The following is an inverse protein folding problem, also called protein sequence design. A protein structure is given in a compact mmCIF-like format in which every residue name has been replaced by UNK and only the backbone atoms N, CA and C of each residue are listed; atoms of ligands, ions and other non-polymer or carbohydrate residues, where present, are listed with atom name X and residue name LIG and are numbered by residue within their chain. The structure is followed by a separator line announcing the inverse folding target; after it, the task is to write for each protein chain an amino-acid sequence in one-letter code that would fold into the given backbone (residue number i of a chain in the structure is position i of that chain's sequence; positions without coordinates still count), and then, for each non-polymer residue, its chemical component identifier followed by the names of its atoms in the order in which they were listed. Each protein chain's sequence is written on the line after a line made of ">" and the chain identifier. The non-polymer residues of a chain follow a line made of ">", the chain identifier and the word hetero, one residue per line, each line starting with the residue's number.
data_IF_337257697587
#
_entry.id   IF_337257697587
#
_cell.length_a   1.000
_cell.length_b   1.000
_cell.length_c   1.000
_cell.angle_alpha   90.00
_cell.angle_beta   90.00
_cell.angle_gamma   90.00
#
_symmetry.space_group_name_H-M   'P 1'
#
loop_
_entity.id
_entity.type
_entity.pdbx_description
1 polymer ?
#
# COMPACT_ATOMS: atom_id res chain seq x y z
N UNK A 1 -7.32 -8.53 -12.59
CA UNK A 1 -8.20 -10.08 -13.19
C UNK A 1 -9.53 -9.92 -12.46
N UNK A 2 -10.50 -10.92 -13.07
CA UNK A 2 -11.55 -10.71 -12.83
C UNK A 2 -11.62 -12.24 -12.58
N UNK A 3 -12.30 -11.99 -11.60
CA UNK A 3 -12.96 -13.56 -10.51
C UNK A 3 -14.28 -13.82 -10.37
N UNK A 4 -14.91 -14.87 -10.25
CA UNK A 4 -16.45 -15.30 -10.04
C UNK A 4 -16.40 -15.16 -8.10
N UNK A 5 -17.91 -14.71 -8.03
CA UNK A 5 -17.70 -14.08 -6.51
C UNK A 5 -17.79 -15.92 -5.31
N UNK A 6 -17.26 -14.98 -4.23
CA UNK A 6 -16.89 -15.72 -3.17
C UNK A 6 -14.85 -16.13 -3.26
N UNK A 7 -14.62 -16.96 -2.67
CA UNK A 7 -13.46 -17.02 -1.99
C UNK A 7 -12.69 -17.89 -2.87
N UNK A 8 -11.84 -17.30 -4.24
CA UNK A 8 -11.00 -17.90 -4.97
C UNK A 8 -9.75 -18.54 -4.68
N UNK A 9 -9.50 -19.63 -5.56
CA UNK A 9 -7.62 -20.17 -4.73
C UNK A 9 -7.38 -19.46 -6.90
N UNK A 10 -6.44 -18.44 -6.07
CA UNK A 10 -5.32 -18.30 -7.95
C UNK A 10 -3.71 -19.10 -7.63
N UNK A 11 -3.60 -19.08 -8.66
CA UNK A 11 -1.81 -19.52 -8.61
C UNK A 11 -0.77 -18.37 -8.89
N UNK A 12 -0.14 -18.19 -7.63
CA UNK A 12 0.74 -17.16 -8.08
C UNK A 12 2.16 -17.04 -8.41
N UNK A 13 3.19 -16.94 -9.37
CA UNK A 13 4.75 -16.90 -9.19
C UNK A 13 4.63 -15.51 -8.98
N UNK A 14 6.35 -15.62 -8.17
CA UNK A 14 6.77 -14.31 -7.43
C UNK A 14 8.19 -14.79 -7.50
N UNK A 15 9.51 -13.72 -7.49
CA UNK A 15 10.52 -13.99 -7.86
C UNK A 15 11.26 -12.58 -6.99
N UNK A 16 12.44 -12.87 -6.58
CA UNK A 16 13.46 -11.72 -5.70
C UNK A 16 14.53 -12.22 -6.52
N UNK A 17 14.87 -11.05 -6.62
CA UNK A 17 16.78 -11.19 -6.89
C UNK A 17 17.47 -9.74 -6.21
N UNK A 18 17.96 -9.60 -5.17
CA UNK A 18 18.84 -8.85 -4.17
C UNK A 18 19.98 -8.58 -4.84
N UNK A 19 21.15 -7.92 -4.23
CA UNK A 19 22.53 -7.37 -4.15
C UNK A 19 22.29 -7.79 -2.32
N UNK A 20 21.65 -7.77 -1.61
CA UNK A 20 21.82 -7.95 -0.01
C UNK A 20 21.18 -8.71 0.25
N UNK A 21 20.84 -9.42 1.47
CA UNK A 21 19.96 -10.09 2.55
C UNK A 21 18.86 -9.44 2.77
N UNK A 22 17.83 -10.26 2.38
CA UNK A 22 16.36 -9.69 2.62
C UNK A 22 15.69 -10.08 3.75
N UNK A 23 15.40 -9.54 4.61
CA UNK A 23 14.88 -9.82 5.77
C UNK A 23 13.31 -10.91 5.89
N UNK A 24 12.18 -9.99 4.72
CA UNK A 24 10.97 -10.11 4.33
C UNK A 24 10.73 -10.21 2.98
N UNK A 25 9.65 -11.20 2.58
CA UNK A 25 9.13 -11.59 1.46
C UNK A 25 8.03 -11.77 1.53
N UNK A 26 7.14 -10.80 1.05
CA UNK A 26 5.94 -11.29 1.65
C UNK A 26 4.91 -10.78 0.13
N UNK A 27 3.92 -11.32 0.20
CA UNK A 27 2.62 -11.07 -0.86
C UNK A 27 1.55 -10.50 0.24
N UNK A 28 1.32 -9.18 -0.23
CA UNK A 28 0.29 -8.24 0.39
C UNK A 28 -0.62 -8.10 -0.90
N UNK A 29 -1.94 -8.01 -0.23
CA UNK A 29 -3.01 -7.84 -0.30
C UNK A 29 -3.83 -6.66 0.60
N UNK A 30 -4.36 -5.65 -0.27
CA UNK A 30 -5.31 -4.72 0.33
C UNK A 30 -4.42 -4.11 1.74
N UNK A 31 -3.43 -3.69 1.82
CA UNK A 31 -2.51 -3.52 2.62
C UNK A 31 -1.88 -4.74 3.65
N UNK A 32 -2.39 -5.70 3.92
CA UNK A 32 -2.46 -7.20 4.66
C UNK A 32 -1.30 -7.84 4.04
N UNK A 33 -0.66 -8.70 4.89
CA UNK A 33 0.52 -9.85 4.84
C UNK A 33 -0.92 -11.38 4.44
N UNK A 34 -0.58 -11.70 2.98
CA UNK A 34 -1.75 -12.31 2.84
C UNK A 34 -0.61 -13.63 2.96
N UNK A 35 0.20 -13.53 2.44
CA UNK A 35 1.66 -14.87 2.30
C UNK A 35 2.97 -14.24 2.46
N UNK A 36 3.10 -14.70 3.23
CA UNK A 36 5.25 -14.90 3.57
C UNK A 36 5.80 -16.23 2.63
N UNK A 37 6.82 -15.87 1.76
CA UNK A 37 7.69 -16.27 1.22
C UNK A 37 8.34 -16.51 1.51
N UNK A 38 9.39 -17.91 1.10
CA UNK A 38 10.34 -18.19 1.33
C UNK A 38 11.87 -17.41 0.77
N UNK A 39 12.42 -17.67 1.71
CA UNK A 39 13.65 -16.58 0.87
C UNK A 39 14.78 -17.97 0.84
N UNK A 40 15.49 -18.10 -0.17
CA UNK A 40 16.68 -18.65 -0.45
C UNK A 40 18.08 -18.65 0.14
N UNK A 41 18.69 -19.85 0.58
CA UNK A 41 19.45 -19.89 1.79
C UNK A 41 20.24 -18.48 2.17
N UNK A 42 20.73 -17.90 1.48
CA UNK A 42 21.78 -16.55 0.73
C UNK A 42 20.83 -15.47 1.28
N UNK A 43 19.17 -15.48 1.24
CA UNK A 43 18.21 -14.46 1.48
C UNK A 43 18.49 -12.95 0.72
N UNK A 44 19.09 -13.29 -0.70
CA UNK A 44 19.08 -12.68 -1.73
C UNK A 44 18.64 -12.76 -2.84
N UNK A 45 17.87 -14.08 -2.95
CA UNK A 45 17.20 -14.43 -4.20
C UNK A 45 16.42 -15.49 -3.65
N UNK A 46 14.75 -15.54 -4.18
CA UNK A 46 13.96 -16.76 -4.16
C UNK A 46 13.04 -16.50 -5.25
N UNK A 47 12.84 -17.85 -5.73
CA UNK A 47 11.40 -18.44 -6.94
C UNK A 47 10.60 -19.13 -6.47
N UNK A 48 9.08 -18.50 -6.01
CA UNK A 48 8.53 -19.23 -5.45
C UNK A 48 7.29 -18.87 -6.65
N UNK A 49 6.06 -20.04 -6.44
CA UNK A 49 4.75 -19.92 -6.64
C UNK A 49 3.92 -20.98 -5.90
N UNK A 50 2.63 -21.05 -6.02
CA UNK A 50 1.80 -21.88 -5.17
C UNK A 50 0.46 -21.00 -5.07
N UNK A 51 -0.26 -21.69 -4.27
CA UNK A 51 -2.41 -20.80 -4.23
C UNK A 51 -2.00 -20.29 -3.41
N UNK A 52 -2.71 -19.04 -3.40
CA UNK A 52 -3.26 -17.94 -2.62
C UNK A 52 -4.57 -18.04 -2.49
N UNK A 53 -5.60 -17.46 -1.67
CA UNK A 53 -6.78 -17.18 -1.90
C UNK A 53 -7.27 -15.92 -1.63
N UNK A 54 -8.06 -15.95 -2.40
CA UNK A 54 -8.31 -14.11 -2.59
C UNK A 54 -9.81 -14.37 -2.27
N UNK A 55 -10.49 -13.22 -1.19
CA UNK A 55 -12.22 -13.41 -1.11
C UNK A 55 -12.55 -12.19 -1.73
N UNK A 56 -12.10 -10.91 -1.95
CA UNK A 56 -12.11 -9.58 -1.91
C UNK A 56 -11.93 -8.97 -3.46
N UNK A 57 -12.20 -8.01 -3.85
CA UNK A 57 -11.78 -7.00 -4.82
C UNK A 57 -10.98 -6.42 -3.92
N UNK A 58 -10.35 -5.97 -4.89
CA UNK A 58 -8.82 -5.01 -4.66
C UNK A 58 -7.50 -5.56 -5.35
N UNK A 59 -6.42 -5.02 -4.59
CA UNK A 59 -4.90 -5.65 -5.09
C UNK A 59 -4.10 -6.44 -4.28
N UNK A 60 -3.20 -7.16 -4.92
CA UNK A 60 -1.85 -7.41 -4.41
C UNK A 60 -0.73 -7.42 -5.09
N UNK A 61 0.25 -7.14 -4.45
CA UNK A 61 1.80 -6.85 -4.73
C UNK A 61 2.70 -7.59 -3.69
N UNK A 62 3.67 -8.07 -4.50
CA UNK A 62 4.96 -8.69 -4.13
C UNK A 62 5.94 -7.73 -3.14
N UNK A 63 6.21 -7.79 -1.86
CA UNK A 63 7.19 -6.59 -1.34
C UNK A 63 8.46 -7.91 -0.69
N UNK A 64 9.12 -6.44 -0.67
CA UNK A 64 10.21 -7.31 -0.28
C UNK A 64 10.97 -6.00 0.76
N UNK A 65 11.37 -6.58 1.58
CA UNK A 65 11.67 -5.59 2.94
C UNK A 65 12.19 -6.09 3.92
N UNK A 66 13.26 -5.20 4.88
CA UNK A 66 14.56 -5.49 5.78
C UNK A 66 14.22 -4.62 7.03
N UNK A 67 14.07 -5.45 7.98
CA UNK A 67 13.97 -4.31 9.91
C UNK A 67 15.42 -3.15 9.82
N UNK A 68 16.30 -2.96 9.10
CA UNK A 68 17.03 -2.56 9.22
C UNK A 68 18.02 -2.33 7.85
N UNK A 69 18.63 -1.28 8.10
CA UNK A 69 19.66 -0.66 6.71
C UNK A 69 20.42 -1.79 6.11
N UNK A 70 20.78 -1.97 4.80
CA UNK A 70 21.84 -3.02 5.01
C UNK A 70 23.36 -2.30 3.54
N UNK A 71 23.84 -1.94 3.87
CA UNK A 71 25.07 -1.76 2.97
C UNK A 71 25.26 -2.70 1.76
N UNK A 72 24.99 -1.90 0.35
CA UNK A 72 25.49 -0.73 0.19
C UNK A 72 24.08 0.22 -0.03
N UNK A 73 22.85 -0.30 0.47
CA UNK A 73 21.83 0.41 0.21
C UNK A 73 22.09 1.64 1.01
N UNK A 74 21.49 2.68 0.67
CA UNK A 74 21.98 3.97 1.41
C UNK A 74 20.50 4.56 1.96
N UNK A 75 19.64 3.71 2.47
CA UNK A 75 18.43 3.59 3.06
C UNK A 75 17.99 4.05 4.19
N UNK A 76 17.21 3.86 4.84
CA UNK A 76 17.23 3.81 6.19
C UNK A 76 16.45 2.28 6.44
N UNK A 77 16.31 1.51 5.67
CA UNK A 77 16.09 -0.37 5.18
C UNK A 77 15.83 -0.17 3.80
N UNK A 78 16.71 -1.16 3.41
CA UNK A 78 16.15 -2.17 1.86
C UNK A 78 14.12 -2.04 1.81
N UNK A 79 13.65 -1.92 0.85
CA UNK A 79 12.50 -1.75 0.67
C UNK A 79 11.99 -1.71 -0.99
N UNK A 80 11.28 -2.76 -1.14
CA UNK A 80 10.72 -2.67 -3.16
C UNK A 80 9.61 -3.27 -3.34
N UNK A 81 8.69 -2.90 -3.73
CA UNK A 81 7.43 -3.71 -4.32
C UNK A 81 7.11 -3.76 -5.46
N UNK A 82 6.28 -4.64 -6.68
CA UNK A 82 5.98 -4.99 -7.24
C UNK A 82 5.20 -3.55 -7.52
N UNK A 83 4.59 -3.71 -8.96
CA UNK A 83 3.70 -3.06 -9.23
C UNK A 83 2.08 -4.04 -9.03
N UNK A 84 0.93 -3.36 -8.39
CA UNK A 84 -0.22 -4.28 -7.96
C UNK A 84 -0.72 -4.96 -8.95
N UNK A 85 -1.08 -5.92 -9.14
CA UNK A 85 -2.23 -7.21 -9.55
C UNK A 85 -3.52 -6.41 -9.22
N UNK A 86 -4.52 -5.90 -9.73
CA UNK A 86 -5.98 -5.30 -9.46
C UNK A 86 -6.50 -6.41 -9.83
N UNK A 87 -7.44 -6.50 -8.56
CA UNK A 87 -8.41 -7.95 -8.67
C UNK A 87 -10.14 -7.50 -8.26
N UNK A 88 -10.92 -7.98 -9.69
CA UNK A 88 -12.34 -7.74 -9.27
C UNK A 88 -13.19 -8.82 -9.44
N UNK A 89 -13.69 -8.93 -8.25
CA UNK A 89 -14.43 -10.22 -7.94
C UNK A 89 -15.93 -9.50 -8.51
N UNK A 90 -16.72 -10.39 -9.32
CA UNK A 90 -18.07 -10.31 -10.24
C UNK A 90 -18.88 -10.03 -8.99
N UNK A 91 -19.68 -8.91 -9.37
CA UNK A 91 -20.93 -8.00 -8.18
C UNK A 91 -20.29 -7.85 -6.68
N UNK A 92 -18.74 -7.73 -6.76
CA UNK A 92 -18.74 -7.12 -5.64
C UNK A 92 -18.38 -5.28 -5.56
N UNK A 93 -19.11 -5.02 -4.73
CA UNK A 93 -18.50 -3.03 -4.68
C UNK A 93 -17.71 -3.04 -3.46
N UNK A 94 -16.11 -2.91 -4.30
CA UNK A 94 -15.45 -2.73 -2.56
C UNK A 94 -15.42 -1.41 -2.40
N UNK A 95 -16.24 -0.89 -1.23
CA UNK A 95 -16.46 0.32 -0.08
C UNK A 95 -15.42 0.31 0.32
N UNK A 96 -14.14 0.80 0.57
CA UNK A 96 -12.90 1.25 1.36
C UNK A 96 -13.12 2.25 2.62
N UNK A 97 -14.09 2.53 2.97
CA UNK A 97 -14.82 2.59 4.08
C UNK A 97 -13.70 3.12 5.55
N UNK A 98 -13.23 2.43 5.69
CA UNK A 98 -11.61 2.22 6.46
C UNK A 98 -10.30 3.26 5.98
N UNK A 99 -10.01 3.40 4.90
CA UNK A 99 -9.40 4.03 4.37
C UNK A 99 -9.64 4.99 4.08
N UNK A 100 -10.40 5.52 3.26
CA UNK A 100 -11.51 6.81 3.66
C UNK A 100 -11.46 7.49 4.83
N UNK A 101 -12.00 6.91 5.60
CA UNK A 101 -11.71 7.17 7.18
C UNK A 101 -10.69 7.34 7.46
N UNK A 102 -9.08 6.65 7.43
CA UNK A 102 -7.71 6.84 7.58
C UNK A 102 -7.27 8.06 6.82
N UNK A 103 -7.57 8.29 5.10
CA UNK A 103 -7.32 9.94 4.87
C UNK A 103 -8.17 11.44 5.20
N UNK A 104 -9.01 10.93 5.84
CA UNK A 104 -9.45 11.78 6.55
C UNK A 104 -9.33 12.51 7.24
N UNK A 105 -8.94 11.54 8.40
CA UNK A 105 -8.21 11.48 9.62
C UNK A 105 -6.72 12.29 9.47
N UNK A 106 -6.28 11.89 8.58
CA UNK A 106 -4.54 12.60 7.90
C UNK A 106 -4.73 13.65 7.22
N UNK A 107 -5.90 13.99 6.64
CA UNK A 107 -5.89 15.36 6.21
C UNK A 107 -6.58 16.48 7.41
N UNK A 108 -7.25 16.09 8.06
CA UNK A 108 -7.78 16.61 9.39
C UNK A 108 -6.25 17.22 10.18
N UNK A 109 -5.37 16.09 10.34
CA UNK A 109 -3.92 16.66 10.57
C UNK A 109 -3.40 17.76 9.95
N UNK A 110 -3.57 17.10 8.46
CA UNK A 110 -2.76 18.31 7.65
C UNK A 110 -3.04 19.84 7.80
N UNK A 111 -4.59 19.96 7.95
CA UNK A 111 -5.26 21.68 8.26
C UNK A 111 -4.59 21.72 9.21
N UNK A 112 -4.47 21.02 10.38
CA UNK A 112 -4.09 21.39 11.65
C UNK A 112 -2.38 21.96 11.58
N UNK A 113 -1.98 21.03 10.80
CA UNK A 113 -0.59 21.80 10.38
C UNK A 113 -0.64 23.16 9.93
N UNK A 114 -0.83 23.12 8.91
CA UNK A 114 -1.43 24.25 7.94
C UNK A 114 -2.06 25.75 8.60
N UNK A 115 -2.51 25.33 9.34
CA UNK A 115 -3.48 26.53 10.50
C UNK A 115 -2.46 26.73 11.09
N UNK A 116 -1.74 26.57 12.06
CA UNK A 116 -0.40 26.59 13.14
C UNK A 116 1.04 26.68 12.53
N UNK A 117 1.09 26.79 11.40
CA UNK A 117 2.04 27.53 10.46
C UNK A 117 2.26 28.49 10.52
N UNK A 118 3.53 29.41 10.94
CA UNK A 118 3.15 31.23 10.75
C UNK A 118 4.35 31.32 10.01
N UNK A 119 4.85 30.60 8.83
CA UNK A 119 5.80 30.56 7.85
C UNK A 119 5.37 30.68 6.94
N UNK A 120 4.29 31.28 6.23
CA UNK A 120 3.66 31.39 5.13
C UNK A 120 4.27 32.45 4.42
N UNK A 121 4.23 32.63 3.21
CA UNK A 121 5.05 33.90 2.14
C UNK A 121 3.88 34.88 2.16
N UNK A 122 2.38 34.31 2.52
CA UNK A 122 1.68 35.30 1.83
C UNK A 122 -0.06 34.47 2.42
N UNK A 123 -1.11 35.34 2.75
CA UNK A 123 -2.19 34.81 3.41
C UNK A 123 -2.94 33.86 2.19
N UNK A 124 -2.77 34.61 1.00
CA UNK A 124 -3.59 33.72 -0.10
C UNK A 124 -2.88 32.37 -0.76
N UNK A 125 -1.58 32.32 -0.39
CA UNK A 125 -0.78 31.53 -0.72
C UNK A 125 -1.35 29.92 0.30
N UNK A 126 -1.48 30.66 1.58
CA UNK A 126 -2.24 29.51 2.74
C UNK A 126 -3.63 29.54 2.74
N UNK A 127 -4.45 30.00 1.89
CA UNK A 127 -5.82 29.79 1.93
C UNK A 127 -6.05 28.67 0.58
N UNK A 128 -5.46 29.05 -0.50
CA UNK A 128 -5.26 27.85 -1.40
C UNK A 128 -4.97 26.98 -1.00
N UNK A 129 -3.82 26.64 0.01
CA UNK A 129 -3.60 24.99 0.45
C UNK A 129 -4.29 24.41 1.36
N UNK A 130 -4.89 25.17 2.24
CA UNK A 130 -6.01 24.99 3.24
C UNK A 130 -7.38 24.42 2.05
N UNK A 131 -7.74 25.08 1.06
CA UNK A 131 -8.51 25.29 0.20
C UNK A 131 -8.48 23.77 -0.56
N UNK A 132 -7.62 23.35 -0.71
CA UNK A 132 -6.76 21.98 -1.62
C UNK A 132 -6.67 21.05 -0.79
N UNK A 133 -6.58 21.26 0.58
CA UNK A 133 -7.24 20.13 1.38
C UNK A 133 -8.66 19.85 1.95
N UNK A 134 -9.09 21.23 1.82
CA UNK A 134 -10.56 20.68 1.92
C UNK A 134 -11.55 19.93 1.23
N UNK A 135 -10.99 20.29 -0.45
CA UNK A 135 -11.31 19.48 -1.55
C UNK A 135 -11.45 18.20 -1.43
N UNK A 136 -10.03 17.49 -1.09
CA UNK A 136 -9.51 16.55 -1.11
C UNK A 136 -10.12 15.67 -0.14
N UNK A 137 -10.41 16.15 0.93
CA UNK A 137 -11.34 15.62 2.38
C UNK A 137 -12.42 15.32 1.69
N UNK A 138 -13.44 16.35 1.32
CA UNK A 138 -14.69 15.83 0.62
C UNK A 138 -14.74 14.61 -0.63
N UNK A 139 -13.79 14.41 -0.82
CA UNK A 139 -13.77 13.55 -2.01
C UNK A 139 -13.95 11.88 -1.29
N UNK A 140 -13.00 11.54 -0.05
CA UNK A 140 -13.40 10.80 0.89
C UNK A 140 -14.39 10.53 1.83
N UNK A 141 -14.61 11.64 1.54
CA UNK A 141 -16.29 11.45 3.01
C UNK A 141 -17.16 10.78 1.87
N UNK A 142 -17.49 11.41 0.72
CA UNK A 142 -17.91 10.69 -0.82
C UNK A 142 -18.40 8.94 -0.34
N UNK A 143 -16.67 8.63 0.11
CA UNK A 143 -16.88 6.96 0.06
C UNK A 143 -17.00 6.45 1.21
N UNK A 144 -17.39 7.35 2.76
CA UNK A 144 -17.94 6.77 3.42
C UNK A 144 -19.76 6.26 3.84
N UNK A 145 -20.57 6.80 2.16
CA UNK A 145 -21.99 6.82 2.58
C UNK A 145 -22.15 5.67 1.16
#
# INVERSE_FOLDING_TARGET
>A
MKLPPGTQTVKFKAWLRSMVPVDHLEIICNGQVARELKLGVAHNSSDEQGPLSIANTGWCLLRASNDKAAYPILDLYPYATTSPIYISMENSNPHPRDDAAYFIAWIDQLIRGAKANTNWNADDEKQAVLDQFSRARNVYEKLLH
#
